data_IF_561249143296
#
_entry.id   IF_561249143296
#
_cell.length_a   1.000
_cell.length_b   1.000
_cell.length_c   1.000
_cell.angle_alpha   90.00
_cell.angle_beta   90.00
_cell.angle_gamma   90.00
#
_symmetry.space_group_name_H-M   'P 1'
#
loop_
_entity.id
_entity.type
_entity.pdbx_description
1 polymer ?
#
# COMPACT_ATOMS: atom_id res chain seq x y z
N UNK A 1 -14.76 9.48 -20.66
CA UNK A 1 -13.41 9.60 -20.26
C UNK A 1 -13.08 8.63 -19.16
N UNK A 2 -12.00 7.91 -19.66
CA UNK A 2 -11.53 6.38 -18.71
C UNK A 2 -10.85 7.91 -17.65
N UNK A 3 -11.50 7.97 -16.65
CA UNK A 3 -10.42 8.18 -15.65
C UNK A 3 -9.07 7.23 -15.44
N UNK A 4 -7.85 7.41 -15.54
CA UNK A 4 -6.87 6.98 -15.45
C UNK A 4 -6.81 6.64 -14.13
N UNK A 5 -6.79 5.17 -13.65
CA UNK A 5 -6.31 5.04 -12.73
C UNK A 5 -5.25 4.83 -12.30
N UNK A 6 -4.78 5.32 -11.20
CA UNK A 6 -2.83 5.30 -10.61
C UNK A 6 -2.27 3.62 -10.29
N UNK A 7 -1.32 3.45 -10.79
CA UNK A 7 -0.55 2.43 -10.98
C UNK A 7 0.39 2.42 -9.45
N UNK A 8 0.32 2.08 -8.71
CA UNK A 8 1.27 1.88 -7.46
C UNK A 8 2.38 1.11 -7.20
N UNK A 9 3.44 1.08 -6.95
CA UNK A 9 4.85 0.69 -7.32
C UNK A 9 5.67 0.54 -5.79
N UNK A 10 6.12 -0.69 -5.84
CA UNK A 10 6.76 -0.90 -4.58
C UNK A 10 8.61 -1.14 -5.23
N UNK A 11 9.05 -0.87 -4.58
CA UNK A 11 11.08 -1.10 -4.81
C UNK A 11 11.20 -2.58 -4.18
N UNK A 12 11.79 -3.23 -4.86
CA UNK A 12 12.51 -4.55 -4.55
C UNK A 12 13.62 -4.52 -4.32
N UNK A 13 14.24 -5.78 -3.31
CA UNK A 13 15.82 -5.63 -3.19
C UNK A 13 17.01 -5.67 -3.98
N UNK A 14 16.28 -5.51 -5.48
CA UNK A 14 17.41 -5.15 -6.76
C UNK A 14 17.10 -3.85 -6.46
N UNK A 15 16.39 -2.90 -6.33
CA UNK A 15 16.14 -1.46 -6.49
C UNK A 15 14.99 -1.27 -7.67
N UNK A 16 14.80 -2.11 -8.08
CA UNK A 16 13.60 -1.90 -9.51
C UNK A 16 12.35 -1.89 -8.60
N UNK A 17 11.39 -0.79 -9.33
CA UNK A 17 9.72 -1.02 -9.06
C UNK A 17 9.46 -2.06 -9.69
N UNK A 18 8.07 -2.46 -8.68
CA UNK A 18 7.18 -3.75 -9.02
C UNK A 18 5.84 -3.23 -9.02
N UNK A 19 5.12 -3.61 -9.90
CA UNK A 19 3.59 -2.78 -9.95
C UNK A 19 3.12 -3.72 -9.47
N UNK A 20 1.93 -2.85 -8.08
CA UNK A 20 1.07 -3.87 -6.92
C UNK A 20 0.13 -4.09 -8.80
N UNK A 21 -0.70 -5.12 -8.10
CA UNK A 21 -2.02 -5.01 -9.05
C UNK A 21 -2.75 -4.32 -9.03
N UNK A 22 -4.03 -4.29 -10.09
CA UNK A 22 -4.65 -2.90 -10.07
C UNK A 22 -5.68 -3.13 -8.81
N UNK A 23 -6.42 -4.40 -7.91
CA UNK A 23 -6.67 -3.92 -6.62
C UNK A 23 -6.19 -3.53 -6.20
N UNK A 24 -4.91 -3.76 -5.53
CA UNK A 24 -3.86 -3.12 -4.19
C UNK A 24 -3.62 -2.19 -4.47
N UNK A 25 -3.71 -1.51 -5.93
CA UNK A 25 -3.55 -0.30 -6.10
C UNK A 25 -4.85 0.86 -5.98
N UNK A 26 -5.72 0.76 -6.42
CA UNK A 26 -7.36 1.00 -5.88
C UNK A 26 -7.69 0.71 -4.48
N UNK A 27 -6.90 0.17 -3.17
CA UNK A 27 -6.91 0.01 -2.10
C UNK A 27 -6.31 1.03 -1.50
N UNK A 28 -4.90 1.21 -2.02
CA UNK A 28 -3.98 2.07 -1.72
C UNK A 28 -4.71 3.65 -1.34
N UNK A 29 -5.24 4.15 -2.73
CA UNK A 29 -5.67 5.07 -3.35
C UNK A 29 -7.33 5.39 -2.00
N UNK A 30 -8.15 4.40 -2.33
CA UNK A 30 -9.10 4.63 -1.33
C UNK A 30 -8.00 4.90 -0.01
N UNK A 31 -7.49 4.33 0.68
CA UNK A 31 -7.03 4.73 2.30
C UNK A 31 -6.15 5.83 2.44
N UNK A 32 -5.77 6.07 1.31
CA UNK A 32 -5.09 7.93 1.05
C UNK A 32 -5.99 8.95 1.23
N UNK A 33 -7.36 8.59 0.77
CA UNK A 33 -8.46 9.53 0.08
C UNK A 33 -8.91 9.98 1.54
N UNK A 34 -8.78 11.43 1.60
CA UNK A 34 -9.80 12.28 2.42
C UNK A 34 -11.01 11.31 2.98
N UNK A 35 -11.93 11.12 1.98
CA UNK A 35 -13.06 10.03 2.40
C UNK A 35 -12.90 8.65 2.94
N UNK A 36 -11.18 8.17 2.69
CA UNK A 36 -10.69 6.97 2.75
C UNK A 36 -10.67 6.91 4.44
N UNK A 37 -10.59 7.63 5.22
CA UNK A 37 -10.86 7.57 7.03
C UNK A 37 -11.94 6.56 7.65
N UNK A 38 -12.26 6.00 6.74
CA UNK A 38 -13.50 5.25 7.03
C UNK A 38 -13.39 3.80 6.91
N UNK A 39 -12.19 3.76 6.58
CA UNK A 39 -11.92 1.74 6.84
C UNK A 39 -10.18 1.81 7.24
N UNK A 40 -9.48 2.72 7.52
CA UNK A 40 -8.19 3.08 8.41
C UNK A 40 -8.73 4.11 9.59
N UNK A 41 -8.31 3.93 11.04
CA UNK A 41 -8.66 5.21 11.65
C UNK A 41 -8.03 6.20 11.41
N UNK A 42 -8.67 7.64 11.98
CA UNK A 42 -8.39 8.97 12.04
C UNK A 42 -7.06 8.91 12.24
N UNK A 43 -5.76 9.36 11.28
CA UNK A 43 -4.57 9.30 11.64
C UNK A 43 -3.82 7.65 11.60
N UNK A 44 -4.50 7.17 10.98
CA UNK A 44 -3.55 5.78 10.42
C UNK A 44 -2.15 5.99 10.25
N UNK A 45 -1.17 6.56 10.10
CA UNK A 45 0.50 6.34 9.55
C UNK A 45 0.76 5.18 8.51
N UNK A 46 -0.11 4.03 8.61
CA UNK A 46 0.28 2.89 7.85
C UNK A 46 -1.07 2.43 6.92
N UNK A 47 -1.24 1.69 5.63
CA UNK A 47 -1.53 0.59 5.36
C UNK A 47 -1.44 -0.63 5.12
N UNK A 48 -2.39 -1.83 5.41
CA UNK A 48 -1.86 -3.02 6.14
C UNK A 48 -2.49 -3.40 4.36
N UNK A 49 -1.68 -3.90 3.88
CA UNK A 49 -1.74 -4.73 2.29
C UNK A 49 -2.57 -5.87 2.27
N UNK A 50 -2.31 -6.84 3.64
CA UNK A 50 -3.50 -8.11 3.49
C UNK A 50 -4.96 -7.51 3.79
N UNK A 51 -5.19 -6.33 3.70
CA UNK A 51 -6.53 -5.96 3.68
C UNK A 51 -7.58 -6.53 2.14
N UNK A 52 -6.32 -6.12 1.40
CA UNK A 52 -6.48 -5.93 -0.04
C UNK A 52 -6.31 -7.12 -0.57
N UNK A 53 -5.41 -7.80 -0.32
CA UNK A 53 -4.63 -8.82 -0.78
C UNK A 53 -4.10 -10.19 0.28
N UNK A 54 -5.18 -11.27 0.66
CA UNK A 54 -3.83 -11.73 1.53
C UNK A 54 -2.48 -12.21 1.63
N UNK A 55 -1.99 -12.72 0.38
CA UNK A 55 -0.35 -13.32 -0.13
C UNK A 55 0.30 -11.38 0.61
N UNK A 56 -0.37 -10.52 0.89
CA UNK A 56 0.33 -9.51 1.13
C UNK A 56 0.03 -8.99 2.78
N UNK A 57 -0.27 -10.00 3.59
CA UNK A 57 -0.45 -10.27 4.70
C UNK A 57 0.39 -9.79 5.75
N UNK A 58 1.47 -9.94 4.92
CA UNK A 58 2.96 -9.64 5.93
C UNK A 58 3.73 -7.93 5.75
N UNK A 59 2.50 -7.23 4.99
CA UNK A 59 3.50 -6.47 4.28
C UNK A 59 2.28 -5.20 4.80
N UNK A 60 3.23 -3.98 5.11
CA UNK A 60 2.26 -2.54 5.32
C UNK A 60 3.04 -1.15 4.07
N UNK A 61 2.36 -0.72 3.95
CA UNK A 61 2.70 0.80 3.78
C UNK A 61 2.64 1.65 4.64
N UNK A 62 4.07 2.41 5.17
CA UNK A 62 4.58 3.40 6.13
C UNK A 62 4.02 4.56 5.41
N UNK A 63 2.83 5.80 5.66
CA UNK A 63 2.59 6.55 4.95
C UNK A 63 3.32 7.81 4.90
N UNK A 64 3.96 8.07 5.73
CA UNK A 64 5.00 9.19 6.04
C UNK A 64 6.24 9.24 5.32
N UNK A 65 6.74 7.41 4.98
CA UNK A 65 7.89 7.54 4.61
C UNK A 65 7.56 6.92 2.90
N UNK A 66 6.37 6.59 2.64
CA UNK A 66 5.84 6.13 1.22
C UNK A 66 6.84 4.78 1.30
N UNK A 67 7.48 3.77 2.18
CA UNK A 67 8.38 2.64 1.99
C UNK A 67 7.25 1.79 2.84
N UNK A 68 7.71 0.40 1.77
CA UNK A 68 7.19 -1.12 2.17
C UNK A 68 7.45 -1.53 3.54
N UNK A 69 6.93 -2.26 3.92
CA UNK A 69 7.42 -2.83 5.44
C UNK A 69 7.13 -4.84 5.35
N UNK A 70 8.02 -4.93 5.69
CA UNK A 70 7.92 -6.25 6.19
C UNK A 70 7.61 -6.61 7.50
N UNK A 71 6.69 -7.23 8.05
CA UNK A 71 6.20 -6.95 9.48
C UNK A 71 6.36 -8.45 10.77
N UNK A 72 6.71 -9.12 10.16
CA UNK A 72 7.04 -10.65 10.37
C UNK A 72 8.81 -10.81 10.97
N UNK A 73 9.24 -9.78 10.37
CA UNK A 73 11.20 -10.07 10.11
C UNK A 73 11.74 -8.44 10.71
N UNK A 74 10.94 -7.46 10.38
CA UNK A 74 11.46 -6.12 10.22
C UNK A 74 11.96 -5.75 9.43
N UNK A 75 12.08 -6.17 8.88
CA UNK A 75 13.14 -5.80 7.16
C UNK A 75 12.45 -5.11 6.62
N UNK A 76 13.31 -3.57 6.28
CA UNK A 76 12.62 -2.57 5.43
C UNK A 76 12.92 -2.98 3.78
N UNK A 77 11.98 -2.84 2.95
CA UNK A 77 12.11 -3.32 1.69
C UNK A 77 11.86 -1.81 0.67
#
# INVERSE_FOLDING_TARGET
>A
LLLASAVWEWQDDQGYWRPYSGQVSAYIERCLSPRGHRGGAPGSTSICLGQSDPSLSPYLIDIPSLKQFRQDTGKHI
#
